data_IF_390064337213
#
_entry.id   IF_390064337213
#
_cell.length_a   1.000
_cell.length_b   1.000
_cell.length_c   1.000
_cell.angle_alpha   90.00
_cell.angle_beta   90.00
_cell.angle_gamma   90.00
#
_symmetry.space_group_name_H-M   'P 1'
#
loop_
_entity.id
_entity.type
_entity.pdbx_description
1 polymer ?
#
# COMPACT_ATOMS: atom_id res chain seq x y z
N UNK A 1 -15.00 -14.50 -5.30
CA UNK A 1 -15.39 -15.79 -4.65
C UNK A 1 -14.43 -15.61 -3.73
N UNK A 2 -14.84 -15.72 -2.66
CA UNK A 2 -14.45 -15.85 -1.35
C UNK A 2 -13.42 -17.58 -1.08
N UNK A 3 -12.77 -17.96 -0.97
CA UNK A 3 -12.16 -19.06 -0.54
C UNK A 3 -12.48 -19.61 0.58
N UNK A 4 -12.86 -20.95 0.70
CA UNK A 4 -13.54 -21.53 2.36
C UNK A 4 -12.27 -21.35 2.83
N UNK A 5 -12.21 -20.84 3.99
CA UNK A 5 -11.01 -21.25 5.70
C UNK A 5 -10.71 -22.87 5.71
N UNK A 6 -11.12 -23.50 5.31
CA UNK A 6 -10.96 -24.75 5.36
C UNK A 6 -9.86 -25.14 4.08
N UNK A 7 -9.86 -24.36 2.89
CA UNK A 7 -9.25 -25.11 1.89
C UNK A 7 -7.90 -24.98 1.60
N UNK A 8 -6.91 -25.89 1.33
CA UNK A 8 -5.66 -25.90 1.96
C UNK A 8 -4.65 -26.25 0.62
N UNK A 9 -3.56 -26.06 0.56
CA UNK A 9 -2.75 -26.03 -0.80
C UNK A 9 -1.98 -26.98 -0.85
N UNK A 10 -1.67 -28.03 -1.63
CA UNK A 10 -0.29 -28.59 -1.70
C UNK A 10 0.78 -27.98 -1.75
N UNK A 11 0.87 -26.97 -2.03
CA UNK A 11 2.26 -26.00 -1.27
C UNK A 11 2.23 -26.46 -0.04
N UNK A 12 2.99 -26.94 0.84
CA UNK A 12 3.10 -27.04 1.92
C UNK A 12 3.47 -25.83 3.19
N UNK A 13 4.00 -25.21 2.31
CA UNK A 13 4.81 -24.24 3.37
C UNK A 13 3.54 -22.61 3.38
N UNK A 14 2.88 -23.12 2.53
CA UNK A 14 1.60 -21.83 2.52
C UNK A 14 0.30 -21.94 3.62
N UNK A 15 0.29 -23.29 4.37
CA UNK A 15 -0.96 -23.80 5.09
C UNK A 15 -0.35 -23.02 6.31
N UNK A 16 -0.87 -22.29 6.82
CA UNK A 16 -0.73 -21.24 8.21
C UNK A 16 -0.08 -20.43 7.99
N UNK A 17 0.72 -20.07 6.66
CA UNK A 17 1.63 -19.01 6.84
C UNK A 17 0.61 -17.68 6.54
N UNK A 18 1.26 -16.48 7.36
CA UNK A 18 0.80 -15.55 7.68
C UNK A 18 0.12 -14.51 6.92
N UNK A 19 1.08 -14.44 5.66
CA UNK A 19 0.54 -13.60 4.98
C UNK A 19 0.67 -14.15 3.35
N UNK A 20 1.12 -15.26 2.75
CA UNK A 20 0.38 -15.72 1.48
C UNK A 20 0.07 -16.74 1.72
N UNK A 21 -0.88 -17.49 2.16
CA UNK A 21 -1.80 -18.71 2.20
C UNK A 21 -2.31 -18.76 0.85
N UNK A 22 -2.93 -19.60 0.58
CA UNK A 22 -3.86 -20.07 -0.47
C UNK A 22 -5.04 -19.00 -0.77
N UNK A 23 -5.50 -18.12 0.09
CA UNK A 23 -6.90 -17.52 0.72
C UNK A 23 -5.93 -16.03 0.03
N UNK A 24 -5.10 -15.80 -0.42
CA UNK A 24 -4.00 -14.88 -0.35
C UNK A 24 -3.91 -14.55 -1.56
N UNK A 25 -3.10 -15.46 -2.26
CA UNK A 25 -2.36 -15.39 -3.82
C UNK A 25 -2.29 -14.19 -4.31
N UNK A 26 -1.10 -13.49 -3.60
CA UNK A 26 -1.18 -11.99 -4.70
C UNK A 26 -0.02 -11.64 -5.68
N UNK A 27 -0.19 -10.86 -6.78
CA UNK A 27 0.70 -10.64 -7.91
C UNK A 27 1.58 -9.86 -7.68
N UNK A 28 2.96 -10.21 -8.24
CA UNK A 28 4.27 -9.45 -8.30
C UNK A 28 5.09 -9.74 -9.24
N UNK A 29 5.86 -8.65 -9.56
CA UNK A 29 6.71 -8.91 -10.70
C UNK A 29 8.36 -9.41 -9.92
N UNK A 30 8.92 -10.71 -10.88
CA UNK A 30 10.21 -11.00 -10.35
C UNK A 30 10.97 -11.70 -10.87
N UNK A 31 11.95 -11.54 -11.02
CA UNK A 31 13.59 -12.48 -12.20
C UNK A 31 14.11 -13.12 -10.95
N UNK A 32 14.36 -14.46 -11.13
CA UNK A 32 15.19 -15.40 -10.52
C UNK A 32 16.30 -16.19 -11.58
N UNK A 33 18.13 -16.03 -10.79
CA UNK A 33 19.22 -16.02 -11.57
C UNK A 33 19.23 -15.07 -12.81
N UNK A 34 18.87 -13.90 -12.95
CA UNK A 34 19.62 -13.08 -13.69
C UNK A 34 18.38 -13.12 -15.26
N UNK A 35 17.01 -13.97 -14.90
CA UNK A 35 16.49 -14.17 -15.88
C UNK A 35 15.38 -12.81 -16.16
N UNK A 36 14.62 -12.70 -17.33
CA UNK A 36 13.81 -11.28 -17.27
C UNK A 36 12.76 -11.46 -16.51
N UNK A 37 12.17 -9.91 -16.28
CA UNK A 37 11.14 -9.97 -15.10
C UNK A 37 10.06 -10.47 -15.77
N UNK A 38 9.44 -11.22 -15.21
CA UNK A 38 7.87 -11.64 -15.02
C UNK A 38 6.82 -11.25 -13.64
N UNK A 39 6.07 -12.07 -14.33
CA UNK A 39 4.59 -11.57 -13.44
C UNK A 39 4.50 -13.36 -12.22
N UNK A 40 4.75 -13.37 -11.20
CA UNK A 40 4.58 -14.63 -10.51
C UNK A 40 3.22 -14.29 -8.81
N UNK A 41 2.93 -15.44 -8.56
CA UNK A 41 1.91 -15.68 -7.16
C UNK A 41 2.91 -15.95 -5.81
N UNK A 42 2.66 -15.15 -5.29
CA UNK A 42 3.36 -15.51 -3.66
C UNK A 42 2.66 -16.71 -3.43
N UNK A 43 2.85 -17.87 -2.23
CA UNK A 43 1.99 -19.10 -2.23
C UNK A 43 3.44 -19.75 -0.96
N UNK A 44 2.77 -19.36 0.39
CA UNK A 44 3.74 -19.94 1.79
C UNK A 44 5.15 -18.46 1.01
N UNK A 45 6.71 -19.68 1.45
CA UNK A 45 7.75 -19.22 0.70
C UNK A 45 7.98 -19.19 -0.33
N UNK A 46 7.06 -19.26 -1.16
CA UNK A 46 7.52 -19.60 -2.78
C UNK A 46 7.09 -18.68 -3.73
N UNK A 47 7.15 -18.45 -4.69
CA UNK A 47 6.46 -18.22 -5.79
C UNK A 47 6.28 -18.80 -7.40
N UNK A 48 4.94 -19.09 -7.49
CA UNK A 48 4.69 -19.82 -8.67
C UNK A 48 4.90 -18.71 -9.96
N UNK A 49 5.93 -19.30 -10.70
CA UNK A 49 6.55 -18.51 -11.87
C UNK A 49 4.80 -18.55 -13.06
N UNK A 50 4.05 -17.14 -13.15
CA UNK A 50 2.85 -17.69 -14.33
C UNK A 50 3.34 -17.57 -15.48
N UNK A 51 5.02 -17.30 -15.93
CA UNK A 51 5.49 -17.68 -17.48
C UNK A 51 5.45 -19.00 -17.87
N UNK A 52 6.11 -19.72 -16.49
CA UNK A 52 5.78 -21.29 -16.42
C UNK A 52 4.46 -21.78 -16.93
N UNK A 53 3.79 -21.71 -15.85
CA UNK A 53 1.56 -21.89 -15.86
C UNK A 53 1.29 -21.68 -17.38
N UNK A 54 1.75 -20.81 -17.99
CA UNK A 54 1.38 -20.37 -19.33
C UNK A 54 2.35 -21.50 -20.33
N UNK A 55 3.37 -21.71 -20.56
CA UNK A 55 3.69 -21.96 -21.27
C UNK A 55 3.44 -24.05 -20.69
N UNK A 56 3.11 -24.60 -19.60
CA UNK A 56 2.64 -25.70 -18.96
C UNK A 56 1.47 -25.72 -19.77
N UNK A 57 0.73 -24.89 -20.08
CA UNK A 57 -1.16 -24.91 -20.50
C UNK A 57 -1.84 -25.46 -19.34
N UNK A 58 -1.39 -25.16 -17.86
CA UNK A 58 -2.03 -25.49 -17.03
C UNK A 58 -3.79 -25.34 -16.67
N UNK A 59 -3.70 -23.69 -16.84
CA UNK A 59 -4.33 -22.98 -16.69
C UNK A 59 -5.44 -23.24 -18.27
N UNK A 60 -6.96 -23.36 -18.47
CA UNK A 60 -7.42 -23.50 -19.64
C UNK A 60 -9.06 -22.21 -19.62
N UNK A 61 -9.84 -22.52 -20.15
CA UNK A 61 -10.95 -21.76 -20.70
C UNK A 61 -10.54 -19.99 -20.34
N UNK A 62 -11.75 -19.30 -19.90
CA UNK A 62 -11.73 -17.78 -19.40
C UNK A 62 -10.48 -17.22 -19.12
N UNK A 63 -9.27 -18.07 -17.96
CA UNK A 63 -8.48 -17.44 -17.21
C UNK A 63 -7.08 -17.34 -18.55
N UNK A 64 -7.25 -18.00 -19.49
CA UNK A 64 -6.17 -18.12 -20.54
C UNK A 64 -5.42 -16.40 -20.67
N UNK A 65 -6.08 -15.88 -20.84
CA UNK A 65 -5.82 -14.06 -21.65
C UNK A 65 -5.55 -13.71 -20.23
N UNK A 66 -5.97 -13.90 -19.24
CA UNK A 66 -5.65 -13.14 -17.94
C UNK A 66 -3.99 -13.59 -17.32
N UNK A 67 -3.96 -14.68 -17.56
CA UNK A 67 -2.67 -15.57 -17.00
C UNK A 67 -1.39 -14.97 -18.23
N UNK A 68 -1.80 -15.23 -19.42
CA UNK A 68 -0.80 -14.62 -20.45
C UNK A 68 -0.78 -13.34 -20.09
N UNK A 69 -1.59 -11.88 -19.81
CA UNK A 69 -0.71 -10.84 -19.54
C UNK A 69 -0.58 -10.55 -18.21
N UNK A 70 -1.15 -11.31 -17.17
CA UNK A 70 -0.03 -11.16 -16.00
C UNK A 70 0.89 -12.06 -15.75
N UNK A 71 1.61 -12.40 -17.06
CA UNK A 71 2.87 -13.49 -16.93
C UNK A 71 3.71 -12.27 -17.55
N UNK A 72 3.58 -11.50 -18.26
CA UNK A 72 4.34 -10.25 -19.07
C UNK A 72 5.28 -9.62 -17.66
N UNK A 73 6.15 -8.45 -17.78
CA UNK A 73 7.17 -7.82 -17.08
C UNK A 73 6.44 -6.68 -16.18
N UNK A 74 5.11 -6.58 -16.63
CA UNK A 74 4.04 -5.24 -15.22
C UNK A 74 2.56 -5.77 -15.81
N UNK A 75 1.85 -5.51 -14.79
CA UNK A 75 0.57 -6.02 -14.37
C UNK A 75 -0.48 -5.25 -15.02
N UNK A 76 0.00 -4.30 -15.84
CA UNK A 76 -0.49 -2.88 -16.66
C UNK A 76 -2.17 -3.45 -17.44
N UNK A 77 -1.49 -4.29 -18.43
CA UNK A 77 -2.87 -5.12 -18.90
C UNK A 77 -3.34 -5.98 -18.32
N UNK A 78 -2.47 -6.61 -17.36
CA UNK A 78 -4.00 -7.54 -16.39
C UNK A 78 -5.01 -6.73 -15.52
N UNK A 79 -4.43 -5.70 -15.37
CA UNK A 79 -5.15 -4.63 -14.66
C UNK A 79 -5.97 -3.99 -15.39
N UNK A 80 -6.12 -3.89 -17.06
CA UNK A 80 -7.36 -3.29 -17.88
C UNK A 80 -7.96 -4.47 -18.17
N UNK A 81 -7.47 -5.83 -17.99
CA UNK A 81 -8.83 -6.80 -17.94
C UNK A 81 -10.19 -6.34 -16.61
N UNK A 82 -9.85 -6.12 -16.22
CA UNK A 82 -10.54 -5.85 -14.88
C UNK A 82 -11.33 -6.94 -14.38
N UNK A 83 -12.56 -7.23 -13.39
CA UNK A 83 -12.55 -7.99 -12.27
C UNK A 83 -12.75 -9.21 -13.01
N UNK A 84 -13.90 -9.13 -13.81
CA UNK A 84 -14.62 -11.02 -14.42
C UNK A 84 -12.74 -11.22 -14.49
N UNK A 85 -11.56 -11.55 -15.63
CA UNK A 85 -10.70 -11.58 -16.15
C UNK A 85 -9.94 -11.94 -14.52
N UNK A 86 -9.61 -11.26 -13.69
CA UNK A 86 -8.92 -11.33 -12.45
C UNK A 86 -10.04 -12.19 -11.59
N UNK A 87 -10.87 -12.17 -11.27
CA UNK A 87 -11.68 -13.61 -10.69
C UNK A 87 -11.64 -15.00 -11.55
N UNK A 88 -11.85 -14.90 -12.92
CA UNK A 88 -11.38 -16.09 -13.41
C UNK A 88 -9.63 -16.67 -13.50
N UNK A 89 -9.00 -15.57 -13.61
CA UNK A 89 -7.41 -15.79 -13.18
C UNK A 89 -7.44 -16.65 -11.67
N UNK A 90 -8.28 -16.05 -10.68
CA UNK A 90 -8.06 -16.11 -9.54
C UNK A 90 -8.25 -17.83 -8.80
N UNK A 91 -9.22 -17.67 -9.87
CA UNK A 91 -10.53 -19.35 -9.07
C UNK A 91 -9.15 -20.25 -9.93
N UNK A 92 -8.80 -19.95 -10.92
CA UNK A 92 -7.92 -21.15 -11.49
C UNK A 92 -6.67 -21.58 -10.97
N UNK A 93 -6.07 -20.75 -10.67
CA UNK A 93 -4.57 -20.49 -9.72
C UNK A 93 -5.73 -22.10 -8.07
N UNK A 94 -6.01 -21.15 -7.97
CA UNK A 94 -6.81 -21.75 -6.49
C UNK A 94 -7.56 -23.34 -6.73
N UNK A 95 -7.75 -23.43 -7.70
CA UNK A 95 -7.81 -24.89 -8.26
C UNK A 95 -7.10 -25.75 -8.49
N UNK A 96 -5.51 -24.79 -9.17
CA UNK A 96 -4.35 -25.41 -9.48
C UNK A 96 -3.62 -25.77 -8.20
N UNK A 97 -3.32 -25.17 -7.28
CA UNK A 97 -2.50 -25.05 -5.73
C UNK A 97 -3.68 -25.72 -4.89
N UNK A 98 -4.99 -25.77 -5.29
CA UNK A 98 -5.54 -26.83 -3.85
C UNK A 98 -5.15 -28.25 -3.64
N UNK A 99 -5.01 -28.53 -2.44
CA UNK A 99 -4.39 -29.99 -2.68
C UNK A 99 -4.70 -31.03 -2.88
N UNK A 100 -5.94 -31.04 -3.17
CA UNK A 100 -6.63 -32.00 -4.20
C UNK A 100 -6.88 -31.65 -5.30
N UNK A 101 -6.02 -31.03 -6.07
CA UNK A 101 -5.71 -30.47 -7.44
C UNK A 101 -5.83 -32.00 -8.40
N UNK A 102 -6.34 -32.44 -9.37
CA UNK A 102 -6.22 -33.08 -9.95
C UNK A 102 -4.86 -32.84 -11.10
N UNK A 103 -4.66 -31.93 -11.10
CA UNK A 103 -2.77 -31.56 -11.54
C UNK A 103 -1.67 -31.43 -10.68
N UNK A 104 -1.55 -31.84 -9.81
CA UNK A 104 -1.08 -31.78 -8.55
C UNK A 104 0.26 -32.35 -9.11
N UNK A 105 0.46 -33.59 -8.98
CA UNK A 105 1.30 -35.11 -9.67
C UNK A 105 2.40 -34.36 -10.74
N UNK A 106 1.50 -33.65 -11.79
CA UNK A 106 2.29 -32.57 -13.02
C UNK A 106 2.70 -31.63 -12.35
N UNK A 107 2.36 -30.53 -11.91
CA UNK A 107 2.73 -29.34 -10.83
C UNK A 107 4.22 -29.68 -9.88
N UNK A 108 4.04 -30.91 -9.28
CA UNK A 108 5.45 -31.27 -8.56
C UNK A 108 6.20 -31.98 -9.54
N UNK A 109 6.14 -32.68 -10.56
CA UNK A 109 7.22 -32.98 -11.25
C UNK A 109 7.66 -31.51 -12.54
N UNK A 110 6.83 -30.46 -12.47
CA UNK A 110 7.31 -29.44 -13.29
C UNK A 110 8.50 -28.65 -12.56
N UNK A 111 9.65 -28.94 -13.31
CA UNK A 111 10.86 -27.60 -13.03
C UNK A 111 10.95 -26.55 -13.25
N UNK A 112 11.15 -25.32 -12.36
CA UNK A 112 10.60 -24.15 -12.32
C UNK A 112 9.28 -22.95 -11.88
N UNK A 113 8.12 -24.41 -12.00
CA UNK A 113 7.38 -23.86 -11.77
C UNK A 113 7.02 -23.07 -10.40
N UNK A 114 7.38 -23.71 -9.18
CA UNK A 114 7.84 -23.30 -7.99
C UNK A 114 9.57 -22.61 -7.88
N UNK A 115 9.32 -21.36 -7.41
CA UNK A 115 10.80 -20.81 -7.38
C UNK A 115 10.98 -20.17 -5.67
N UNK A 116 11.74 -20.78 -4.88
CA UNK A 116 12.05 -20.08 -3.64
C UNK A 116 11.78 -18.78 -3.64
N UNK A 117 11.15 -17.62 -2.46
CA UNK A 117 10.79 -16.50 -2.48
C UNK A 117 12.32 -15.78 -2.63
N UNK A 118 13.05 -15.93 -1.25
CA UNK A 118 14.26 -15.38 -1.14
C UNK A 118 15.51 -15.87 -2.03
N UNK A 119 15.57 -16.80 -3.09
CA UNK A 119 15.99 -16.87 -4.59
C UNK A 119 15.61 -15.83 -5.52
N UNK A 120 14.66 -14.73 -4.97
CA UNK A 120 13.95 -14.06 -6.15
C UNK A 120 14.31 -12.46 -5.69
N UNK A 121 14.28 -12.05 -6.86
CA UNK A 121 14.63 -10.38 -6.96
C UNK A 121 13.05 -9.47 -6.83
N UNK A 122 12.23 -9.24 -6.50
CA UNK A 122 10.89 -8.11 -6.61
C UNK A 122 11.24 -6.92 -7.42
N UNK A 123 10.60 -6.57 -8.75
CA UNK A 123 10.42 -5.81 -9.11
C UNK A 123 9.08 -4.50 -8.71
N UNK A 124 8.98 -3.44 -9.30
CA UNK A 124 7.30 -2.57 -9.60
C UNK A 124 6.71 -3.42 -10.16
N UNK A 125 5.43 -3.69 -9.43
CA UNK A 125 4.19 -4.73 -10.17
C UNK A 125 3.66 -4.56 -11.57
N UNK A 126 3.49 -2.83 -11.31
CA UNK A 126 3.58 -1.94 -12.51
C UNK A 126 4.05 -0.72 -12.83
N UNK A 127 3.94 -0.24 -13.85
CA UNK A 127 4.44 1.14 -14.89
C UNK A 127 3.26 1.84 -14.32
N UNK A 128 4.03 2.89 -13.60
CA UNK A 128 2.79 3.86 -12.76
C UNK A 128 3.23 4.80 -13.71
N UNK A 129 1.90 5.43 -14.26
CA UNK A 129 1.54 6.71 -15.11
C UNK A 129 1.34 7.99 -14.65
N UNK A 130 0.29 7.83 -13.23
CA UNK A 130 -0.07 9.08 -12.64
C UNK A 130 0.30 7.98 -11.12
N UNK A 131 0.61 9.06 -10.48
CA UNK A 131 0.74 9.17 -9.19
C UNK A 131 -0.28 10.15 -8.19
N UNK A 132 -1.22 9.80 -7.63
CA UNK A 132 -1.78 10.61 -6.35
C UNK A 132 -1.99 10.18 -4.85
N UNK A 133 -1.79 11.51 -4.03
CA UNK A 133 -1.47 11.17 -2.86
C UNK A 133 -2.39 11.70 -2.34
N UNK A 134 -3.40 10.89 -1.66
CA UNK A 134 -4.84 11.67 -0.78
C UNK A 134 -4.67 12.07 0.56
N UNK A 135 -5.45 12.52 1.50
CA UNK A 135 -5.34 12.57 2.91
C UNK A 135 -7.01 12.51 3.45
N UNK A 136 -6.65 11.15 3.42
CA UNK A 136 -7.85 10.53 4.10
C UNK A 136 -7.64 10.15 5.39
N UNK A 137 -7.13 10.16 6.05
CA UNK A 137 -6.47 9.87 7.42
C UNK A 137 -7.09 11.27 8.53
N UNK A 138 -8.34 11.14 9.37
CA UNK A 138 -8.86 12.21 9.32
C UNK A 138 -8.02 12.72 11.11
N UNK A 139 -7.47 11.37 11.50
CA UNK A 139 -6.83 11.71 13.06
C UNK A 139 -5.32 12.20 12.64
N UNK A 140 -4.92 11.57 11.55
CA UNK A 140 -3.72 12.62 11.19
C UNK A 140 -3.61 13.75 10.94
N UNK A 141 -4.81 14.31 10.32
CA UNK A 141 -5.17 15.53 9.60
C UNK A 141 -5.12 16.49 10.95
N UNK A 142 -5.93 15.66 11.95
CA UNK A 142 -6.32 16.70 13.20
C UNK A 142 -5.10 16.71 14.18
N UNK A 143 -4.31 15.49 14.16
CA UNK A 143 -2.90 15.84 14.91
C UNK A 143 -1.89 16.79 14.55
N UNK A 144 -1.36 16.73 12.94
CA UNK A 144 -1.08 17.76 12.36
C UNK A 144 -1.83 19.28 12.46
N UNK A 145 -2.92 18.99 12.41
CA UNK A 145 -3.79 20.18 12.47
C UNK A 145 -3.27 20.95 13.61
N UNK A 146 -3.69 20.26 14.45
CA UNK A 146 -3.04 20.77 15.86
C UNK A 146 -2.34 21.78 16.19
N UNK A 147 -1.09 21.28 15.55
CA UNK A 147 -0.11 21.10 15.65
C UNK A 147 0.51 23.51 14.95
N UNK A 148 -0.30 23.18 13.53
CA UNK A 148 0.11 24.37 13.42
C UNK A 148 -1.61 25.26 13.02
N UNK A 149 -2.62 25.00 13.80
CA UNK A 149 -3.61 25.56 13.78
C UNK A 149 -4.52 24.86 15.15
N UNK A 150 -4.24 25.38 16.38
CA UNK A 150 -4.48 24.35 17.42
C UNK A 150 -5.70 24.49 17.44
N UNK A 151 -6.80 25.92 16.97
CA UNK A 151 -8.42 26.15 17.37
C UNK A 151 -8.85 25.59 15.98
N UNK A 152 -8.56 25.17 14.84
CA UNK A 152 -9.30 25.11 13.90
C UNK A 152 -8.20 24.09 13.12
N UNK A 153 -8.15 22.65 13.80
CA UNK A 153 -6.87 21.64 12.92
C UNK A 153 -7.39 21.50 11.64
N UNK A 154 -8.65 21.27 11.54
CA UNK A 154 -9.26 20.55 9.69
C UNK A 154 -9.50 22.12 9.34
N UNK A 155 -9.17 22.09 7.94
CA UNK A 155 -9.97 22.66 7.16
C UNK A 155 -11.31 22.53 6.74
N UNK A 156 -11.76 23.89 6.41
CA UNK A 156 -13.31 23.72 6.04
C UNK A 156 -13.70 22.64 5.52
N UNK A 157 -13.44 21.99 4.09
CA UNK A 157 -12.69 21.40 3.04
C UNK A 157 -12.81 19.71 3.12
N UNK A 158 -12.17 19.89 4.24
CA UNK A 158 -11.54 18.63 4.91
C UNK A 158 -13.17 17.35 4.97
N UNK A 159 -13.77 17.78 5.35
CA UNK A 159 -15.68 16.85 5.70
C UNK A 159 -15.87 16.63 4.87
N UNK A 160 -15.81 17.29 3.31
CA UNK A 160 -17.08 17.50 2.50
C UNK A 160 -15.90 16.94 1.27
N UNK A 161 -14.53 16.95 1.15
CA UNK A 161 -13.79 16.40 -0.21
C UNK A 161 -12.34 15.80 0.40
N UNK A 162 -12.77 14.42 -0.35
CA UNK A 162 -11.15 13.57 -0.20
C UNK A 162 -10.21 14.37 -0.64
N UNK A 163 -9.58 15.38 -0.35
CA UNK A 163 -8.41 15.77 -1.01
C UNK A 163 -7.27 15.21 -1.21
N UNK A 164 -6.63 15.61 -2.47
CA UNK A 164 -5.28 15.18 -2.93
C UNK A 164 -4.77 15.82 -3.48
N UNK A 165 -2.97 15.20 -3.82
CA UNK A 165 -2.54 16.21 -4.92
C UNK A 165 -1.60 15.43 -5.58
N UNK A 166 -1.19 15.38 -6.83
CA UNK A 166 -0.57 14.64 -7.74
C UNK A 166 1.19 14.53 -7.02
N UNK A 167 1.34 13.11 -6.42
CA UNK A 167 2.92 12.82 -6.19
C UNK A 167 3.80 12.64 -7.67
N UNK A 168 4.88 12.18 -7.02
CA UNK A 168 5.86 12.18 -8.44
C UNK A 168 6.19 10.82 -8.39
N UNK A 169 5.58 10.07 -9.46
CA UNK A 169 5.87 8.38 -10.52
C UNK A 169 7.23 8.46 -10.59
N UNK A 170 7.88 9.22 -11.24
CA UNK A 170 9.25 8.19 -11.14
C UNK A 170 9.95 8.05 -9.89
N UNK A 171 9.80 8.69 -9.13
CA UNK A 171 10.57 8.20 -7.74
C UNK A 171 10.17 7.52 -6.57
N UNK A 172 9.06 6.62 -7.30
CA UNK A 172 8.65 5.24 -6.73
C UNK A 172 9.29 4.24 -6.77
N UNK A 173 9.31 3.71 -5.81
CA UNK A 173 10.70 2.66 -5.32
C UNK A 173 10.30 1.32 -4.67
N UNK A 174 10.72 0.39 -5.12
CA UNK A 174 10.30 -1.37 -4.50
C UNK A 174 11.07 -1.45 -3.13
N UNK A 175 10.06 -1.65 -2.77
CA UNK A 175 10.78 -2.37 -0.76
C UNK A 175 12.36 -2.63 -1.28
N UNK A 176 12.81 -2.39 0.14
CA UNK A 176 14.33 -2.52 0.24
C UNK A 176 15.34 -1.67 -0.55
N UNK A 177 14.54 -0.69 -1.74
CA UNK A 177 15.49 0.61 -1.56
C UNK A 177 15.94 1.48 -1.04
N UNK A 178 17.01 1.32 -0.62
CA UNK A 178 18.16 2.29 0.11
C UNK A 178 17.44 4.07 -0.01
N UNK A 179 17.07 4.90 1.06
CA UNK A 179 17.01 6.45 0.28
C UNK A 179 17.52 7.37 1.00
N UNK A 180 18.21 8.25 0.12
CA UNK A 180 18.74 9.10 0.57
C UNK A 180 18.24 10.24 1.40
N UNK A 181 18.53 10.44 2.22
CA UNK A 181 18.33 11.46 3.07
C UNK A 181 18.34 12.94 2.25
N UNK A 182 17.14 13.71 1.60
CA UNK A 182 17.47 15.24 0.69
C UNK A 182 18.21 16.64 1.45
N UNK A 183 18.45 16.62 0.47
CA UNK A 183 19.09 18.44 0.98
C UNK A 183 17.80 19.11 0.23
N UNK A 184 17.62 20.23 0.80
CA UNK A 184 16.97 21.12 0.37
C UNK A 184 16.98 22.70 1.32
N UNK A 185 15.58 23.49 0.71
CA UNK A 185 15.84 24.88 1.78
C UNK A 185 14.92 24.49 2.86
N UNK A 186 15.42 25.30 4.00
CA UNK A 186 14.61 24.84 4.69
C UNK A 186 14.72 26.86 5.84
N UNK A 187 13.44 27.09 6.48
CA UNK A 187 13.38 27.99 7.24
C UNK A 187 13.03 27.64 8.65
N UNK A 188 14.69 27.68 9.29
CA UNK A 188 14.39 27.91 10.63
C UNK A 188 14.14 28.70 11.84
N UNK A 189 12.89 28.00 12.72
CA UNK A 189 12.21 29.24 13.57
C UNK A 189 12.90 30.46 14.23
N UNK A 190 12.41 31.76 14.16
CA UNK A 190 13.28 32.83 14.34
C UNK A 190 14.28 33.31 13.06
N UNK A 191 14.14 32.54 12.10
CA UNK A 191 14.97 33.07 11.26
C UNK A 191 14.04 33.65 9.93
N UNK A 192 15.05 34.48 9.01
CA UNK A 192 14.19 35.39 7.91
C UNK A 192 14.87 34.98 6.53
N UNK A 193 15.48 34.23 6.41
CA UNK A 193 16.02 33.64 5.70
C UNK A 193 16.14 32.33 5.61
N UNK A 194 16.04 31.76 4.55
CA UNK A 194 16.31 30.20 4.42
C UNK A 194 17.60 29.66 4.20
N UNK A 195 18.07 28.42 4.76
CA UNK A 195 19.09 27.62 4.67
C UNK A 195 19.34 26.51 3.51
N UNK A 196 20.50 26.21 3.30
CA UNK A 196 20.36 24.69 2.01
C UNK A 196 21.33 24.04 2.87
N UNK A 197 20.24 22.78 2.93
CA UNK A 197 21.27 21.56 3.86
C UNK A 197 20.53 20.25 3.53
N UNK A 198 21.03 19.56 4.23
CA UNK A 198 20.51 18.07 4.72
C UNK A 198 19.12 18.19 5.73
N UNK A 199 17.91 17.37 5.43
CA UNK A 199 16.55 17.70 5.53
C UNK A 199 17.34 17.11 7.31
N UNK A 200 16.47 17.99 8.30
CA UNK A 200 16.82 17.72 9.96
C UNK A 200 15.37 17.05 10.44
N UNK A 201 14.59 17.05 9.68
CA UNK A 201 12.90 16.33 10.04
C UNK A 201 12.48 15.19 9.08
N UNK A 202 13.81 14.12 8.93
CA UNK A 202 13.03 13.48 7.86
C UNK A 202 12.00 12.17 8.39
N UNK A 203 11.37 12.03 7.95
CA UNK A 203 9.80 10.87 8.54
C UNK A 203 9.41 10.33 7.55
N UNK A 204 8.78 9.35 7.60
CA UNK A 204 7.95 8.66 7.28
C UNK A 204 6.04 8.59 6.94
N UNK A 205 5.73 7.83 6.32
CA UNK A 205 3.95 7.62 6.12
C UNK A 205 3.75 6.73 6.33
N UNK A 206 2.96 6.07 6.74
CA UNK A 206 1.91 4.71 7.12
C UNK A 206 1.18 5.08 6.03
N UNK A 207 0.69 4.39 4.87
CA UNK A 207 0.51 4.04 3.49
C UNK A 207 -0.55 3.26 2.91
N UNK A 208 -1.40 3.48 2.32
CA UNK A 208 -1.72 2.04 1.68
C UNK A 208 -1.65 2.39 -0.07
N UNK A 209 -0.88 2.00 -0.56
CA UNK A 209 -1.10 2.20 -2.33
C UNK A 209 -2.59 1.10 -2.77
N UNK A 210 -3.35 2.18 -3.81
CA UNK A 210 -4.59 1.19 -4.45
C UNK A 210 -3.97 1.79 -5.89
N UNK A 211 -3.95 0.45 -6.32
CA UNK A 211 -3.53 0.21 -7.84
C UNK A 211 -5.23 0.35 -8.90
N UNK A 212 -5.17 1.35 -9.72
CA UNK A 212 -6.16 1.33 -10.69
C UNK A 212 -6.13 -0.17 -11.99
N UNK A 213 -7.26 -0.50 -12.22
CA UNK A 213 -7.58 -1.03 -12.83
C UNK A 213 -8.09 -0.69 -14.01
N UNK A 214 -9.52 -0.89 -14.78
CA UNK A 214 -9.89 -0.05 -15.95
C UNK A 214 -9.93 1.02 -15.40
N UNK A 215 -9.06 1.82 -16.51
CA UNK A 215 -9.35 3.27 -16.21
C UNK A 215 -10.58 4.19 -16.66
N UNK A 216 -10.65 5.32 -17.22
CA UNK A 216 -12.25 5.67 -17.59
C UNK A 216 -11.36 6.56 -18.78
N UNK A 217 -12.82 7.17 -19.60
CA UNK A 217 -12.38 7.91 -20.96
C UNK A 217 -11.90 9.23 -20.76
N UNK A 218 -11.52 10.16 -20.80
CA UNK A 218 -11.10 12.00 -20.55
C UNK A 218 -12.63 12.29 -20.58
N UNK A 219 -13.16 12.76 -19.23
CA UNK A 219 -14.30 13.94 -19.59
C UNK A 219 -15.28 12.94 -19.03
N UNK A 220 -15.59 11.70 -18.78
CA UNK A 220 -15.98 11.18 -18.68
C UNK A 220 -15.72 10.08 -16.78
N UNK A 221 -16.45 10.62 -15.77
CA UNK A 221 -16.35 10.45 -14.63
C UNK A 221 -16.63 9.00 -14.21
N UNK A 222 -16.17 8.19 -13.02
CA UNK A 222 -16.54 7.32 -12.64
C UNK A 222 -17.61 7.52 -11.32
N UNK A 223 -18.94 6.85 -11.69
CA UNK A 223 -19.48 6.70 -10.70
C UNK A 223 -19.16 6.41 -9.11
N UNK A 224 -19.48 6.64 -7.86
CA UNK A 224 -19.41 5.90 -6.76
C UNK A 224 -19.70 4.72 -6.72
N UNK A 225 -20.87 4.55 -7.68
CA UNK A 225 -21.74 3.01 -7.56
C UNK A 225 -20.97 1.99 -8.14
N UNK A 226 -20.16 2.68 -9.09
CA UNK A 226 -19.09 1.32 -9.52
C UNK A 226 -17.23 1.73 -9.44
N UNK A 227 -17.33 2.51 -8.74
CA UNK A 227 -15.87 2.95 -8.36
C UNK A 227 -14.89 1.61 -7.99
N UNK A 228 -15.46 1.06 -7.11
CA UNK A 228 -14.91 -0.64 -6.78
C UNK A 228 -14.42 -1.51 -7.84
N UNK A 229 -15.07 -1.29 -8.81
CA UNK A 229 -15.04 -2.20 -10.28
C UNK A 229 -13.45 -1.43 -10.88
N UNK A 230 -13.06 -0.43 -10.42
CA UNK A 230 -11.58 0.26 -10.80
C UNK A 230 -10.70 0.34 -10.04
N UNK A 231 -10.96 -0.72 -8.77
CA UNK A 231 -9.61 -0.94 -8.06
C UNK A 231 -9.09 -2.50 -8.19
N UNK A 232 -8.09 -2.65 -8.45
CA UNK A 232 -7.32 -4.24 -9.25
C UNK A 232 -6.65 -4.57 -7.65
N UNK A 233 -6.45 -3.76 -6.91
CA UNK A 233 -5.27 -4.19 -5.47
C UNK A 233 -4.86 -3.21 -5.04
N UNK A 234 -3.92 -3.32 -3.65
CA UNK A 234 -3.58 -2.90 -2.54
C UNK A 234 -2.07 -3.41 -2.74
N UNK A 235 -1.44 -2.27 -2.13
CA UNK A 235 -0.24 -2.68 -1.64
C UNK A 235 0.15 -1.55 -0.20
N UNK A 236 1.59 -1.50 0.15
CA UNK A 236 1.83 -0.94 1.53
C UNK A 236 2.52 0.31 0.43
N UNK A 237 2.47 1.42 1.41
CA UNK A 237 3.49 2.40 0.54
C UNK A 237 3.99 3.25 1.93
N UNK A 238 5.28 3.72 1.49
CA UNK A 238 5.52 4.80 2.30
C UNK A 238 6.27 6.25 1.74
N UNK A 239 5.44 7.16 2.16
CA UNK A 239 5.78 8.39 1.71
C UNK A 239 6.75 9.32 2.11
N UNK A 240 7.77 8.81 2.08
CA UNK A 240 8.80 9.56 2.82
C UNK A 240 8.97 10.93 2.63
N UNK A 241 9.30 11.97 3.74
CA UNK A 241 9.13 13.35 4.17
C UNK A 241 9.75 14.00 4.58
N UNK A 242 10.25 15.30 4.33
CA UNK A 242 11.07 15.87 4.46
C UNK A 242 10.64 16.79 5.26
N UNK A 243 10.23 17.23 6.71
CA UNK A 243 8.94 17.76 7.13
C UNK A 243 9.44 19.20 7.48
N UNK A 244 10.44 19.61 7.26
CA UNK A 244 11.41 21.37 7.12
C UNK A 244 11.22 21.70 6.13
N UNK A 245 11.72 20.63 4.95
CA UNK A 245 11.86 21.47 3.36
C UNK A 245 10.42 21.99 3.26
N UNK A 246 9.24 20.72 3.83
CA UNK A 246 7.72 20.56 3.63
C UNK A 246 7.29 22.36 4.42
N UNK A 247 7.42 22.47 5.21
CA UNK A 247 6.91 23.77 5.79
C UNK A 247 7.37 25.02 5.58
N UNK A 248 8.48 24.95 4.31
CA UNK A 248 9.01 26.09 3.68
C UNK A 248 8.42 26.07 2.50
N UNK A 249 8.23 24.90 1.65
CA UNK A 249 7.80 25.36 0.33
C UNK A 249 6.42 24.87 0.31
N UNK A 250 5.76 24.59 0.97
CA UNK A 250 4.16 23.62 0.65
C UNK A 250 2.87 25.01 0.20
N UNK A 251 3.29 26.16 0.28
CA UNK A 251 2.41 27.30 0.34
C UNK A 251 2.64 28.13 -0.81
N UNK A 252 1.81 28.03 -1.73
CA UNK A 252 0.49 28.08 -1.44
C UNK A 252 0.18 26.41 -2.59
N UNK A 253 1.03 25.89 -2.90
CA UNK A 253 0.69 25.01 -4.67
C UNK A 253 1.04 23.30 -3.81
N UNK A 254 1.07 23.47 -2.37
CA UNK A 254 1.07 21.69 -2.23
C UNK A 254 2.53 21.52 -1.63
N UNK A 255 2.53 20.29 -1.56
CA UNK A 255 4.13 19.20 -1.12
C UNK A 255 4.71 19.33 -2.40
N UNK A 256 6.05 19.25 -2.27
CA UNK A 256 6.94 19.03 -3.81
C UNK A 256 8.37 18.16 -3.46
N UNK A 257 9.35 19.04 -3.29
CA UNK A 257 10.61 18.39 -3.34
C UNK A 257 10.53 17.78 -1.44
N UNK A 258 9.77 17.66 -1.10
CA UNK A 258 9.66 17.07 0.46
C UNK A 258 8.95 16.39 0.29
N UNK A 259 8.38 15.55 -0.73
CA UNK A 259 8.24 14.40 -0.96
C UNK A 259 8.58 13.34 -2.12
N UNK A 260 8.75 14.60 -3.17
CA UNK A 260 9.67 13.99 -4.36
C UNK A 260 10.80 13.17 -4.76
N UNK A 261 11.54 12.88 -3.60
CA UNK A 261 12.62 12.29 -3.53
C UNK A 261 12.90 11.06 -3.24
N UNK A 262 11.81 10.06 -2.47
CA UNK A 262 11.32 8.49 -2.64
C UNK A 262 10.16 8.50 -2.19
N UNK A 263 9.13 7.58 -2.85
CA UNK A 263 7.69 6.95 -2.09
C UNK A 263 8.16 5.29 -2.07
N UNK A 264 7.69 4.66 -1.44
CA UNK A 264 8.63 3.02 -1.37
C UNK A 264 7.05 2.55 -1.40
N UNK A 265 6.91 1.09 -2.41
CA UNK A 265 6.35 0.14 -2.21
C UNK A 265 6.23 -1.14 -2.03
N UNK A 266 5.61 -1.58 -1.47
CA UNK A 266 5.36 -3.05 -0.94
C UNK A 266 5.38 -3.62 -2.43
N UNK A 267 5.91 -5.32 -3.10
CA UNK A 267 6.28 -6.03 -4.29
C UNK A 267 4.83 -6.41 -4.68
N UNK A 268 3.91 -6.54 -3.30
CA UNK A 268 3.22 -7.91 -3.85
C UNK A 268 1.38 -7.19 -3.99
N UNK A 269 0.86 -7.31 -5.03
CA UNK A 269 -0.20 -6.24 -5.33
C UNK A 269 -1.22 -7.49 -4.85
N UNK A 270 -1.63 -7.02 -3.32
CA UNK A 270 -3.03 -7.92 -2.99
C UNK A 270 -3.97 -7.31 -3.74
N UNK A 271 -5.12 -8.42 -4.55
CA UNK A 271 -6.53 -8.47 -5.08
C UNK A 271 -7.49 -7.89 -4.63
N UNK A 272 -8.14 -6.80 -5.06
CA UNK A 272 -9.20 -6.65 -4.31
C UNK A 272 -10.37 -8.02 -4.37
N UNK A 273 -10.24 -8.98 -5.11
CA UNK A 273 -10.83 -10.22 -4.47
C UNK A 273 -10.00 -11.20 -3.62
N UNK A 274 -9.11 -10.68 -3.01
CA UNK A 274 -8.31 -11.75 -1.90
C UNK A 274 -9.24 -10.83 -0.80
N UNK A 275 -9.21 -9.66 -0.51
CA UNK A 275 -9.80 -8.61 0.09
C UNK A 275 -10.78 -8.56 0.55
N UNK A 276 -12.25 -9.29 -0.15
CA UNK A 276 -13.48 -9.36 -0.12
C UNK A 276 -13.75 -9.77 1.42
N UNK A 277 -13.43 -11.05 1.86
CA UNK A 277 -13.92 -11.33 3.42
C UNK A 277 -13.71 -10.67 4.35
N UNK A 278 -12.60 -9.68 4.45
CA UNK A 278 -12.16 -8.50 5.02
C UNK A 278 -12.99 -6.88 4.78
N UNK A 279 -13.83 -7.31 3.78
CA UNK A 279 -14.95 -5.65 4.18
C UNK A 279 -15.68 -5.52 5.18
N UNK A 280 -15.73 -4.15 5.34
CA UNK A 280 -16.66 -3.68 6.85
C UNK A 280 -17.49 -2.77 6.05
N UNK A 281 -18.47 -2.38 6.86
CA UNK A 281 -19.32 -1.46 6.57
C UNK A 281 -18.10 -0.09 7.48
N UNK A 282 -18.25 1.21 6.51
CA UNK A 282 -17.13 1.96 6.84
C UNK A 282 -17.65 2.62 8.08
N UNK A 283 -16.75 3.16 9.15
CA UNK A 283 -17.32 3.56 10.16
C UNK A 283 -17.57 4.86 10.18
N UNK A 284 -19.16 4.97 11.32
CA UNK A 284 -19.87 6.03 10.72
C UNK A 284 -19.01 7.47 11.18
N UNK A 285 -18.79 8.56 10.42
CA UNK A 285 -18.70 9.54 10.62
C UNK A 285 -19.02 10.06 12.27
N UNK A 286 -18.32 11.03 13.03
CA UNK A 286 -18.70 11.30 14.18
C UNK A 286 -19.91 12.35 14.41
N UNK A 287 -20.94 12.26 15.58
CA UNK A 287 -22.19 12.86 15.57
C UNK A 287 -21.71 14.49 15.13
N UNK A 288 -22.82 14.88 14.30
CA UNK A 288 -22.10 16.30 13.88
C UNK A 288 -21.45 16.99 12.71
N UNK A 289 -21.04 15.80 12.07
CA UNK A 289 -20.24 15.68 11.25
C UNK A 289 -21.12 15.83 9.55
N UNK A 290 -20.66 16.22 9.01
CA UNK A 290 -21.69 17.22 7.65
C UNK A 290 -21.83 15.54 7.04
N UNK A 291 -23.12 14.54 6.10
CA UNK A 291 -23.01 13.69 5.07
C UNK A 291 -22.39 14.37 3.86
N UNK A 292 -21.66 13.70 2.94
CA UNK A 292 -21.06 14.34 1.34
C UNK A 292 -22.01 14.07 0.62
N UNK A 293 -21.55 14.78 -0.28
CA UNK A 293 -22.47 15.36 -1.10
C UNK A 293 -23.01 13.90 -1.94
N UNK A 294 -24.39 13.72 -3.13
CA UNK A 294 -24.62 12.87 -3.49
C UNK A 294 -23.89 11.92 -4.63
N UNK A 295 -22.52 12.10 -4.83
CA UNK A 295 -21.66 11.81 -5.65
C UNK A 295 -20.52 11.46 -5.16
N UNK A 296 -20.54 11.66 -4.10
CA UNK A 296 -19.32 10.46 -2.62
C UNK A 296 -20.34 9.64 -2.20
N UNK A 297 -21.30 9.29 -2.08
CA UNK A 297 -22.39 8.76 -0.87
C UNK A 297 -23.42 7.35 -1.66
N UNK A 298 -22.57 6.24 -1.78
CA UNK A 298 -23.18 5.43 -2.16
C UNK A 298 -23.37 4.14 -0.76
N UNK A 299 -25.06 3.69 -1.13
CA UNK A 299 -25.21 2.64 -0.03
C UNK A 299 -24.19 1.47 0.31
N UNK A 300 -23.64 0.66 -1.03
CA UNK A 300 -23.06 -0.34 -0.98
C UNK A 300 -21.75 -0.31 -0.39
N UNK A 301 -21.16 1.00 -0.91
CA UNK A 301 -19.85 1.85 -0.48
C UNK A 301 -19.65 1.71 0.99
N UNK A 302 -21.18 2.64 1.65
CA UNK A 302 -21.10 2.66 3.04
C UNK A 302 -21.34 1.44 4.03
N UNK A 303 -21.91 0.20 3.35
CA UNK A 303 -21.92 -1.22 3.81
C UNK A 303 -20.84 -2.16 4.12
N UNK A 304 -19.93 -2.03 2.80
CA UNK A 304 -18.80 -2.65 2.55
C UNK A 304 -17.41 -2.17 2.00
N UNK A 305 -17.42 -0.68 1.75
CA UNK A 305 -16.67 0.10 1.56
C UNK A 305 -15.10 0.00 2.03
N UNK A 306 -15.32 -0.49 3.13
CA UNK A 306 -14.08 -0.60 4.01
C UNK A 306 -13.63 -1.48 4.09
N UNK A 307 -11.97 -1.53 4.31
CA UNK A 307 -11.36 -2.70 4.50
C UNK A 307 -10.74 -2.88 6.17
N UNK A 308 -10.89 -4.38 6.80
CA UNK A 308 -10.31 -3.92 8.24
C UNK A 308 -8.84 -4.67 7.77
N UNK A 309 -7.98 -4.12 8.44
CA UNK A 309 -6.70 -4.18 7.63
C UNK A 309 -5.56 -3.76 8.58
N UNK A 310 -5.17 -4.24 9.21
CA UNK A 310 -3.99 -3.84 10.54
C UNK A 310 -3.04 -3.53 9.82
N UNK A 311 -2.72 -2.32 10.51
CA UNK A 311 -1.08 -1.51 9.93
C UNK A 311 -0.06 -1.39 10.91
N UNK A 312 0.97 -2.35 10.91
CA UNK A 312 2.04 -2.34 11.81
C UNK A 312 3.68 -1.35 10.87
N UNK A 313 4.01 -0.14 12.23
CA UNK A 313 5.15 0.41 11.48
C UNK A 313 6.44 -0.38 12.71
N UNK A 314 7.32 -0.31 12.09
CA UNK A 314 8.51 -0.65 12.58
C UNK A 314 9.72 -0.34 12.44
N UNK A 315 10.80 -0.01 13.50
CA UNK A 315 12.29 0.44 13.11
C UNK A 315 13.09 -0.15 13.69
N UNK A 316 14.23 -0.68 12.59
CA UNK A 316 15.59 -1.01 13.54
C UNK A 316 16.86 -0.31 12.62
N UNK A 317 17.24 0.13 14.31
CA UNK A 317 18.83 1.15 13.84
C UNK A 317 19.71 -0.32 14.06
N UNK A 318 20.83 0.58 13.24
CA UNK A 318 22.46 -0.23 13.15
C UNK A 318 22.78 -0.55 14.41
N UNK A 319 22.56 0.12 16.14
CA UNK A 319 22.84 -0.47 17.34
C UNK A 319 21.43 -1.85 17.52
N UNK A 320 20.93 -1.60 17.36
CA UNK A 320 19.82 -2.76 17.33
C UNK A 320 20.12 -3.92 16.97
N UNK A 321 20.69 -4.29 15.22
CA UNK A 321 21.24 -4.49 14.46
C UNK A 321 22.43 -5.56 15.14
N UNK A 322 22.90 -4.57 15.70
CA UNK A 322 24.52 -5.17 16.95
C UNK A 322 24.30 -5.51 17.56
N UNK A 323 23.29 -5.21 18.52
CA UNK A 323 22.89 -6.08 19.81
C UNK A 323 22.55 -7.04 20.16
N UNK A 324 21.81 -7.73 18.45
CA UNK A 324 20.64 -8.64 18.18
C UNK A 324 19.43 -8.39 18.54
N UNK A 325 19.03 -7.24 18.46
CA UNK A 325 17.37 -6.69 18.71
C UNK A 325 16.97 -6.88 17.92
N UNK A 326 15.87 -7.10 17.68
CA UNK A 326 14.44 -7.28 16.97
C UNK A 326 13.69 -5.83 16.90
N UNK A 327 13.52 -5.48 15.57
CA UNK A 327 12.65 -4.11 14.76
C UNK A 327 11.80 -3.89 16.11
N UNK A 328 11.73 -2.56 16.26
CA UNK A 328 10.83 -2.22 17.86
C UNK A 328 9.58 -1.46 17.05
N UNK A 329 8.47 -2.15 17.07
CA UNK A 329 6.76 -1.46 16.87
C UNK A 329 7.10 0.01 17.22
N UNK A 330 6.62 1.04 16.04
CA UNK A 330 6.47 2.37 16.39
C UNK A 330 4.62 2.74 16.99
N UNK A 331 4.18 1.59 15.61
CA UNK A 331 2.87 1.77 16.14
C UNK A 331 2.19 0.96 15.32
N UNK A 332 1.16 0.71 15.65
CA UNK A 332 -0.45 -0.12 15.27
C UNK A 332 -1.39 0.29 15.06
N UNK A 333 -2.37 0.72 13.57
CA UNK A 333 -2.93 1.14 13.22
C UNK A 333 -4.08 0.59 12.37
N UNK A 334 -4.84 0.91 11.57
CA UNK A 334 -6.14 0.27 10.75
C UNK A 334 -6.61 0.89 9.75
N UNK A 335 -6.45 0.25 8.51
CA UNK A 335 -7.39 1.24 7.59
C UNK A 335 -8.70 1.41 7.87
N UNK A 336 -9.23 1.07 8.38
CA UNK A 336 -10.85 1.45 9.32
C UNK A 336 -10.63 2.93 9.52
N UNK A 337 -9.12 3.22 10.03
CA UNK A 337 -9.15 4.88 10.48
C UNK A 337 -9.43 5.55 9.30
N UNK A 338 -9.50 5.23 7.89
CA UNK A 338 -10.07 5.73 6.92
C UNK A 338 -11.46 6.57 6.97
N UNK A 339 -11.24 8.39 6.68
CA UNK A 339 -12.48 8.56 6.99
C UNK A 339 -13.24 9.42 5.73
N UNK A 340 -12.35 8.52 4.25
CA UNK A 340 -13.32 8.42 3.02
C UNK A 340 -12.65 7.33 2.18
N UNK A 341 -13.68 6.47 1.91
CA UNK A 341 -13.45 5.35 0.95
C UNK A 341 -12.50 4.98 -0.26
N UNK A 342 -11.48 4.26 -0.43
CA UNK A 342 -11.20 4.39 -1.73
C UNK A 342 -11.70 4.22 -2.83
N UNK A 343 -13.23 3.79 -2.55
CA UNK A 343 -13.74 4.45 -3.64
C UNK A 343 -14.28 5.41 -4.32
N UNK A 344 -14.65 6.16 -2.69
CA UNK A 344 -14.79 7.88 -2.60
C UNK A 344 -13.60 8.48 -3.01
N UNK A 345 -12.30 8.07 -3.12
CA UNK A 345 -10.93 8.44 -4.23
C UNK A 345 -10.98 8.08 -4.95
N UNK A 346 -11.51 7.19 -5.80
CA UNK A 346 -11.84 6.65 -7.63
C UNK A 346 -12.89 7.65 -7.71
N UNK A 347 -14.00 7.87 -7.27
CA UNK A 347 -15.09 9.00 -7.61
C UNK A 347 -14.39 10.11 -7.66
N UNK A 348 -13.78 10.81 -6.76
CA UNK A 348 -13.33 11.97 -6.90
C UNK A 348 -12.47 12.77 -7.67
N UNK A 349 -11.79 11.84 -7.51
CA UNK A 349 -10.32 11.75 -8.90
C UNK A 349 -10.86 12.08 -10.47
N UNK A 350 -11.72 11.56 -10.79
CA UNK A 350 -12.50 11.30 -11.96
C UNK A 350 -13.29 12.12 -12.30
N UNK A 351 -14.23 13.08 -11.02
CA UNK A 351 -15.47 13.97 -10.72
C UNK A 351 -15.14 14.79 -12.13
N UNK A 352 -14.26 15.38 -12.53
CA UNK A 352 -13.89 16.80 -13.09
C UNK A 352 -13.71 16.18 -14.92
N UNK A 353 -13.71 15.08 -14.51
CA UNK A 353 -13.39 14.28 -16.21
C UNK A 353 -11.64 14.38 -15.91
N UNK A 354 -11.29 13.85 -15.02
CA UNK A 354 -9.23 13.40 -15.04
C UNK A 354 -9.83 11.95 -15.59
N UNK A 355 -8.36 11.56 -16.64
CA UNK A 355 -8.33 9.94 -16.86
C UNK A 355 -7.77 9.41 -16.52
N UNK A 356 -8.11 8.37 -15.84
CA UNK A 356 -7.45 7.32 -14.90
C UNK A 356 -6.97 6.45 -15.79
N UNK A 357 -5.85 5.73 -15.39
CA UNK A 357 -5.29 4.76 -16.61
C UNK A 357 -5.16 3.68 -15.99
N UNK A 358 -4.99 1.81 -16.27
CA UNK A 358 -4.57 0.91 -15.41
C UNK A 358 -2.88 0.91 -15.13
N UNK A 359 -2.84 0.96 -14.18
CA UNK A 359 -1.60 0.72 -13.53
C UNK A 359 -1.33 2.08 -12.47
N UNK A 360 -1.94 3.49 -12.98
CA UNK A 360 -2.18 4.39 -11.70
C UNK A 360 -2.36 4.17 -10.14
N UNK A 361 -1.54 4.70 -9.81
CA UNK A 361 -1.49 4.42 -8.01
C UNK A 361 -1.66 5.77 -7.57
N UNK A 362 -2.86 5.30 -6.29
CA UNK A 362 -3.10 6.47 -4.96
C UNK A 362 -2.58 5.90 -3.77
N UNK A 363 -2.38 6.64 -3.47
CA UNK A 363 -1.58 7.02 -2.23
C UNK A 363 -2.97 7.11 -1.03
N UNK A 364 -3.12 6.45 -0.02
CA UNK A 364 -4.40 7.00 0.83
C UNK A 364 -4.00 8.05 1.64
N UNK A 365 -2.95 8.98 1.63
CA UNK A 365 -2.52 9.62 2.99
C UNK A 365 -2.04 8.92 3.80
N UNK A 366 -1.75 9.55 5.16
CA UNK A 366 -0.68 8.82 6.25
C UNK A 366 -2.44 8.62 7.29
N UNK A 367 -2.14 6.91 7.62
CA UNK A 367 -3.28 6.20 8.31
C UNK A 367 -2.73 6.49 9.99
N UNK A 368 -3.10 7.30 10.66
CA UNK A 368 -3.48 7.13 12.20
C UNK A 368 -4.74 7.11 12.25
N UNK A 369 -4.36 6.32 14.07
CA UNK A 369 -5.71 6.05 14.72
C UNK A 369 -5.60 6.88 15.74
N UNK A 370 -6.82 6.99 16.64
CA UNK A 370 -6.60 8.09 17.68
C UNK A 370 -5.95 7.79 19.10
N UNK A 371 -5.11 7.21 18.89
CA UNK A 371 -5.19 6.87 19.93
C UNK A 371 -2.75 6.45 19.83
N UNK A 372 -2.07 7.32 21.01
CA UNK A 372 -0.81 7.48 20.99
C UNK A 372 0.10 6.43 20.33
N UNK A 373 -0.47 4.66 20.49
CA UNK A 373 0.48 4.01 19.41
C UNK A 373 -0.01 3.52 18.36
N UNK A 374 -1.06 4.25 17.52
CA UNK A 374 -1.27 4.13 16.02
C UNK A 374 -1.06 5.14 15.25
N UNK A 375 -0.40 6.23 15.88
CA UNK A 375 0.01 7.20 14.93
C UNK A 375 0.65 6.77 13.62
N UNK A 376 0.88 7.36 11.92
CA UNK A 376 1.31 7.03 11.28
C UNK A 376 2.40 7.83 10.80
N UNK A 377 3.04 8.51 11.40
CA UNK A 377 4.11 9.43 11.40
C UNK A 377 4.50 9.52 12.55
N UNK A 378 6.24 9.72 12.82
CA UNK A 378 7.09 10.00 13.79
C UNK A 378 6.77 11.99 13.95
N UNK A 379 5.84 12.59 13.20
CA UNK A 379 5.57 13.75 13.71
C UNK A 379 4.29 13.87 14.46
N UNK A 380 3.53 13.07 13.98
CA UNK A 380 2.81 12.95 15.06
C UNK A 380 3.04 11.90 16.47
N UNK A 381 3.96 10.94 16.54
CA UNK A 381 4.49 10.72 17.88
C UNK A 381 5.08 11.73 18.74
N UNK A 382 5.92 12.16 17.95
CA UNK A 382 6.66 13.39 18.65
C UNK A 382 5.90 14.74 19.21
N UNK A 383 5.06 15.08 18.71
CA UNK A 383 4.56 16.46 18.41
C UNK A 383 5.12 17.65 17.90
N UNK A 384 6.04 17.19 16.53
CA UNK A 384 6.51 17.90 15.79
C UNK A 384 8.41 17.91 16.21
N UNK A 385 8.30 16.85 17.12
CA UNK A 385 9.50 16.71 17.95
C UNK A 385 10.03 17.41 19.23
N UNK A 386 8.63 17.82 19.58
CA UNK A 386 9.16 18.17 21.24
C UNK A 386 9.60 16.99 22.25
N UNK A 387 8.82 16.01 21.51
CA UNK A 387 8.77 14.66 22.80
C UNK A 387 10.13 13.39 21.96
N UNK A 388 10.25 12.58 22.59
CA UNK A 388 11.39 11.79 22.36
C UNK A 388 10.31 10.65 22.39
N UNK A 389 10.84 9.37 21.63
CA UNK A 389 10.04 7.88 21.14
C UNK A 389 11.71 7.41 21.99
N UNK A 390 11.91 6.54 23.12
CA UNK A 390 12.73 5.48 23.46
C UNK A 390 12.75 4.20 23.08
N UNK A 391 13.78 3.93 22.16
CA UNK A 391 14.06 2.22 21.75
C UNK A 391 14.73 1.55 22.50
N UNK A 392 14.44 0.07 22.33
CA UNK A 392 14.97 -0.74 22.96
C UNK A 392 16.63 -0.61 22.74
N UNK A 393 17.59 -0.78 23.94
CA UNK A 393 18.61 -0.41 23.85
C UNK A 393 19.13 0.91 24.72
N UNK A 394 18.06 1.53 24.39
CA UNK A 394 18.13 3.25 25.29
C UNK A 394 18.58 4.26 23.97
N UNK A 395 18.21 4.44 22.89
CA UNK A 395 18.64 4.87 21.81
C UNK A 395 17.20 5.78 21.83
N UNK A 396 17.16 7.06 21.20
CA UNK A 396 16.53 7.73 21.11
C UNK A 396 15.98 8.59 20.16
N UNK A 397 14.62 8.96 19.48
CA UNK A 397 14.31 9.20 18.17
C UNK A 397 13.45 10.55 18.21
N UNK A 398 13.44 11.54 17.51
CA UNK A 398 12.47 12.56 17.09
C UNK A 398 11.94 12.31 15.73
N UNK A 399 13.07 12.43 14.66
CA UNK A 399 12.92 12.36 13.33
C UNK A 399 13.94 10.85 13.31
N UNK A 400 13.91 10.35 11.91
CA UNK A 400 14.68 9.78 11.40
C UNK A 400 15.98 9.48 11.32
N UNK A 401 16.88 9.43 11.73
CA UNK A 401 18.60 9.12 11.37
C UNK A 401 19.41 8.26 10.44
N UNK A 402 20.48 8.46 10.29
CA UNK A 402 21.36 7.65 9.06
C UNK A 402 21.41 6.37 9.56
N UNK A 403 21.18 5.51 8.94
CA UNK A 403 20.85 4.03 9.27
C UNK A 403 19.69 3.37 10.03
N UNK A 404 18.73 4.33 10.45
CA UNK A 404 17.71 3.93 10.46
C UNK A 404 16.62 3.22 9.27
N UNK A 405 16.54 1.79 9.73
CA UNK A 405 15.09 1.12 8.56
C UNK A 405 13.74 0.96 9.35
N UNK A 406 12.92 1.25 8.21
CA UNK A 406 11.64 1.71 8.58
C UNK A 406 10.98 0.65 7.48
N UNK A 407 9.96 -0.38 8.33
CA UNK A 407 9.44 -1.48 8.08
C UNK A 407 8.13 -1.23 7.75
N UNK A 408 7.37 -1.48 6.87
CA UNK A 408 6.05 -1.39 7.08
C UNK A 408 5.43 -2.74 6.74
N UNK A 409 4.39 -3.41 7.69
CA UNK A 409 3.83 -4.13 7.68
C UNK A 409 2.17 -4.22 7.11
N UNK A 410 1.47 -4.91 6.69
CA UNK A 410 -0.14 -5.00 6.81
C UNK A 410 -0.75 -6.48 6.91
N UNK A 411 -1.86 -6.68 7.43
CA UNK A 411 -2.45 -7.79 8.32
C UNK A 411 -3.28 -7.51 7.92
N UNK A 412 -4.75 -8.74 7.19
CA UNK A 412 -6.25 -8.72 7.61
C UNK A 412 -5.95 -10.18 8.22
N UNK A 413 -7.36 -9.63 9.77
CA UNK A 413 -7.81 -10.69 10.39
C UNK A 413 -9.12 -11.01 10.83
N UNK A 414 -9.73 -11.83 10.68
CA UNK A 414 -11.37 -11.78 11.24
C UNK A 414 -11.41 -13.46 11.34
N UNK A 415 -12.29 -13.82 12.73
CA UNK A 415 -13.00 -15.02 12.91
C UNK A 415 -13.08 -15.67 11.86
N UNK A 416 -12.96 -16.86 11.61
CA UNK A 416 -13.34 -18.08 10.77
C UNK A 416 -13.03 -17.97 9.39
N UNK A 417 -12.03 -16.69 9.03
CA UNK A 417 -11.21 -16.51 8.22
C UNK A 417 -9.61 -16.92 7.96
N UNK A 418 -9.29 -17.39 7.29
CA UNK A 418 -7.24 -17.40 6.80
C UNK A 418 -6.85 -15.78 7.02
N UNK A 419 -5.98 -15.61 7.90
CA UNK A 419 -5.15 -14.35 7.90
C UNK A 419 -4.65 -14.04 6.32
N UNK A 420 -4.41 -13.10 5.67
CA UNK A 420 -3.88 -12.65 4.86
C UNK A 420 -2.68 -11.74 4.96
N UNK A 421 -1.68 -11.06 3.97
CA UNK A 421 -0.77 -10.16 4.59
C UNK A 421 -0.27 -10.02 2.97
N UNK A 422 0.70 -8.51 3.39
CA UNK A 422 1.17 -7.76 2.08
C UNK A 422 2.38 -7.47 1.96
N UNK A 423 3.21 -8.26 2.83
CA UNK A 423 4.77 -8.61 3.01
C UNK A 423 5.03 -7.67 3.61
N UNK A 424 6.15 -6.61 3.21
CA UNK A 424 6.79 -5.53 3.74
C UNK A 424 7.16 -4.39 2.86
N UNK A 425 6.43 -3.51 3.39
CA UNK A 425 7.29 -2.44 2.54
C UNK A 425 8.44 -1.69 3.52
N UNK A 426 9.91 -1.73 3.06
CA UNK A 426 10.56 -1.27 4.16
C UNK A 426 11.79 -0.40 3.13
N UNK A 427 12.85 0.42 4.11
CA UNK A 427 13.38 1.06 3.21
C UNK A 427 14.60 1.79 4.45
N UNK A 428 15.71 1.70 3.83
CA UNK A 428 17.27 2.35 4.94
C UNK A 428 17.71 3.92 4.52
N UNK A 429 17.59 4.33 5.89
CA UNK A 429 18.01 5.90 5.33
C UNK A 429 19.65 6.29 5.29
N UNK A 430 19.91 6.69 4.02
CA UNK A 430 21.12 7.02 3.57
C UNK A 430 21.63 8.13 4.08
N UNK A 431 22.70 8.78 4.63
CA UNK A 431 23.13 10.02 4.45
C UNK A 431 22.98 10.44 5.96
#
# INVERSE_FOLDING_TARGET
>A
MSISSGRRSWVASANGHGDFPLQNLPLGVFSHNGSAPRGGIAIGDLILDLKAVLKGGFIKGPAVEAVEVASRDQLNDFFALGAEARRALRAALVQLLDEDSPQRSYLQAASGLLLPMNECTMHMPARVGDYSDFYVGIHHALNVGKMFRPDNPLLPNYKYVPIGYHGRASTLCISGTPIRRPNGQMLMAGQQVPEFGPCKRLDYELEMGVWIGPGNAQGEAIGIDRAAEHIAGFCLLNDWSARDIQAWEYQPLGPFLSKSFATTLSPWVITAEALEPFRSPQPARPEGDPQPLPYLLDRSDQQSGALDIELEVLLLTEQMKTQGLAPHRLGLSNSLNMYWTAAQMVAHHSVNGCKLQPGDLFGTGTLSGPDAGQFGSLLEMTEGGKDVITLPGGEQRKFLESGDEVILRARCHREGQVSIGFGECRGTVLG
#
